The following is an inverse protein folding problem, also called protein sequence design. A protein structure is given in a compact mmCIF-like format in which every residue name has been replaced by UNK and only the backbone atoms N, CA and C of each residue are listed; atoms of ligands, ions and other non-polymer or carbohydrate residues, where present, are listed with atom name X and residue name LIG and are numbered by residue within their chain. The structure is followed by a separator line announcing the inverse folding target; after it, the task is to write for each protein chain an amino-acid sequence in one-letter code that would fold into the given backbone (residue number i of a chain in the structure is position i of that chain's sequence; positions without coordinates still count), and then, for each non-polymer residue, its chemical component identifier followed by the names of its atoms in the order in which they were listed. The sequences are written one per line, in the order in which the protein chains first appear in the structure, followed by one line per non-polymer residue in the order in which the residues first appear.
data_IF_192254281954
#
_entry.id   IF_192254281954
#
_cell.length_a   1.000
_cell.length_b   1.000
_cell.length_c   1.000
_cell.angle_alpha   90.00
_cell.angle_beta   90.00
_cell.angle_gamma   90.00
#
_symmetry.space_group_name_H-M   'P 1'
#
loop_
_entity.id
_entity.type
_entity.pdbx_description
1 polymer ?
#
# COMPACT_ATOMS: atom_id res chain seq x y z
N UNK A 1 -1.62 -14.17 -13.62
CA UNK A 1 -1.07 -14.82 -12.68
C UNK A 1 -2.45 -14.74 -12.10
N UNK A 2 -3.05 -13.25 -11.83
CA UNK A 2 -3.89 -12.78 -10.91
C UNK A 2 -5.31 -13.70 -11.52
N UNK A 3 -5.65 -13.50 -12.90
CA UNK A 3 -6.89 -13.90 -13.48
C UNK A 3 -6.87 -15.56 -13.39
N UNK A 4 -5.92 -16.49 -12.93
CA UNK A 4 -5.86 -17.48 -12.69
C UNK A 4 -6.18 -17.96 -11.38
N UNK A 5 -5.85 -17.19 -10.59
CA UNK A 5 -6.29 -17.37 -9.37
C UNK A 5 -7.95 -16.87 -9.18
N UNK A 6 -8.05 -15.94 -9.40
CA UNK A 6 -9.47 -15.44 -9.37
C UNK A 6 -10.34 -16.81 -10.47
N UNK A 7 -10.28 -17.03 -10.99
CA UNK A 7 -10.60 -18.32 -11.80
C UNK A 7 -10.77 -19.45 -11.18
N UNK A 8 -9.76 -19.91 -10.25
CA UNK A 8 -9.98 -20.72 -9.28
C UNK A 8 -10.42 -20.60 -7.82
N UNK A 9 -10.47 -19.68 -7.47
CA UNK A 9 -11.21 -19.11 -6.55
C UNK A 9 -12.61 -19.70 -6.70
N UNK A 10 -13.11 -18.91 -8.03
CA UNK A 10 -13.99 -19.20 -8.21
C UNK A 10 -15.10 -20.41 -8.74
N UNK A 11 -14.34 -21.26 -9.19
CA UNK A 11 -14.44 -22.73 -9.35
C UNK A 11 -14.20 -23.46 -7.74
N UNK A 12 -13.48 -23.12 -7.02
CA UNK A 12 -13.86 -23.87 -5.86
C UNK A 12 -14.71 -23.24 -5.09
N UNK A 13 -15.63 -22.40 -5.28
CA UNK A 13 -16.51 -21.42 -4.62
C UNK A 13 -15.91 -20.76 -3.22
N UNK A 14 -14.86 -20.40 -3.41
CA UNK A 14 -13.44 -20.03 -2.09
C UNK A 14 -14.00 -18.61 -2.02
N UNK A 15 -13.48 -17.79 -0.88
CA UNK A 15 -13.35 -16.31 -0.50
C UNK A 15 -12.33 -15.92 -1.43
N UNK A 16 -12.18 -14.53 -2.00
CA UNK A 16 -10.94 -14.11 -2.07
C UNK A 16 -11.00 -12.84 -0.97
N UNK A 17 -9.79 -13.07 -0.18
CA UNK A 17 -9.66 -11.88 0.65
C UNK A 17 -8.51 -11.02 -0.43
N UNK A 18 -8.62 -10.13 -0.72
CA UNK A 18 -7.50 -9.20 -1.65
C UNK A 18 -6.47 -8.24 -0.79
N UNK A 19 -5.77 -8.55 -0.28
CA UNK A 19 -5.00 -6.84 0.64
C UNK A 19 -3.96 -6.07 -0.44
N UNK A 20 -4.37 -5.33 -0.95
CA UNK A 20 -3.88 -4.21 -1.56
C UNK A 20 -2.57 -2.51 -0.22
N UNK A 21 -2.77 -3.62 0.66
CA UNK A 21 -1.89 -3.01 1.82
C UNK A 21 -0.58 -2.63 1.35
N UNK A 22 0.28 -2.86 0.25
CA UNK A 22 1.48 -3.09 -0.17
C UNK A 22 2.09 -1.78 -0.90
N UNK A 23 0.80 -1.21 -1.49
CA UNK A 23 0.66 -0.13 -2.25
C UNK A 23 1.52 1.63 -2.50
N UNK A 24 2.38 1.21 -1.83
CA UNK A 24 2.97 2.60 -2.08
C UNK A 24 4.23 2.38 -3.50
N UNK A 25 3.95 3.54 -3.51
CA UNK A 25 5.19 4.19 -4.65
C UNK A 25 5.15 3.38 -5.41
N UNK A 26 4.23 3.43 -6.85
CA UNK A 26 4.36 2.99 -8.11
C UNK A 26 4.04 3.67 -9.00
N UNK A 27 4.79 4.71 -9.82
CA UNK A 27 4.06 5.72 -10.81
C UNK A 27 3.27 4.79 -11.64
N UNK A 28 2.41 4.89 -11.62
CA UNK A 28 1.40 3.45 -12.73
C UNK A 28 0.55 2.45 -11.46
N UNK A 29 0.09 3.15 -10.78
CA UNK A 29 -0.87 2.33 -9.49
C UNK A 29 -2.20 1.50 -10.85
N UNK A 30 -2.50 2.23 -11.72
CA UNK A 30 -3.49 1.74 -12.57
C UNK A 30 -3.41 -0.06 -13.20
N UNK A 31 -2.10 0.50 -13.36
CA UNK A 31 -1.39 -1.08 -13.95
C UNK A 31 -1.21 -1.98 -13.12
N UNK A 32 -1.34 -2.08 -12.02
CA UNK A 32 -1.40 -3.01 -11.02
C UNK A 32 -2.84 -4.20 -11.32
N UNK A 33 -2.56 -5.62 -11.28
CA UNK A 33 -3.72 -6.56 -11.30
C UNK A 33 -4.72 -6.01 -10.34
N UNK A 34 -5.76 -5.94 -10.48
CA UNK A 34 -6.81 -5.91 -9.71
C UNK A 34 -8.23 -7.22 -10.26
N UNK A 35 -8.48 -7.57 -8.48
CA UNK A 35 -9.47 -8.34 -8.73
C UNK A 35 -10.83 -8.39 -9.46
N UNK A 36 -11.08 -7.51 -9.63
CA UNK A 36 -12.24 -7.33 -10.65
C UNK A 36 -12.16 -7.71 -12.29
N UNK A 37 -12.65 -8.86 -12.38
CA UNK A 37 -12.94 -9.22 -13.77
C UNK A 37 -13.12 -7.97 -14.66
N UNK A 38 -12.32 -8.36 -15.53
CA UNK A 38 -12.61 -6.91 -16.79
C UNK A 38 -14.16 -6.88 -17.00
N UNK A 39 -14.84 -6.21 -17.18
CA UNK A 39 -16.63 -5.73 -17.09
C UNK A 39 -17.29 -6.08 -16.69
N UNK A 40 -17.60 -6.72 -15.11
CA UNK A 40 -18.49 -7.07 -14.59
C UNK A 40 -19.26 -5.48 -14.02
N UNK A 41 -20.77 -5.30 -14.29
CA UNK A 41 -21.34 -4.54 -13.44
C UNK A 41 -21.80 -4.57 -12.21
N UNK A 42 -21.47 -5.54 -11.56
CA UNK A 42 -21.32 -5.91 -10.24
C UNK A 42 -20.37 -6.61 -9.36
N UNK A 43 -19.90 -5.65 -7.86
CA UNK A 43 -18.91 -6.46 -7.13
C UNK A 43 -19.10 -7.68 -6.77
N UNK A 44 -18.03 -8.40 -7.15
CA UNK A 44 -18.15 -10.13 -6.48
C UNK A 44 -18.64 -10.61 -5.50
N UNK A 45 -19.49 -11.26 -5.14
CA UNK A 45 -20.36 -11.95 -3.72
C UNK A 45 -19.05 -11.88 -2.99
N UNK A 46 -17.93 -12.68 -3.48
CA UNK A 46 -17.12 -13.80 -2.93
C UNK A 46 -15.84 -12.90 -2.59
N UNK A 47 -15.83 -12.00 -2.78
CA UNK A 47 -14.82 -11.19 -2.31
C UNK A 47 -14.68 -10.16 -1.82
N UNK A 48 -13.77 -9.91 -0.45
CA UNK A 48 -13.27 -9.03 0.15
C UNK A 48 -11.67 -7.95 0.29
N UNK A 49 -11.93 -6.82 -0.43
CA UNK A 49 -10.89 -5.97 -0.25
C UNK A 49 -10.59 -4.63 0.31
N UNK A 50 -9.13 -5.25 0.58
CA UNK A 50 -8.77 -4.51 1.74
C UNK A 50 -7.86 -4.01 1.33
N UNK A 51 -7.54 -2.22 1.96
CA UNK A 51 -6.62 -1.08 2.15
C UNK A 51 -6.24 -0.10 3.35
N UNK A 52 -4.91 -0.10 3.24
CA UNK A 52 -4.60 0.93 4.53
C UNK A 52 -3.72 1.93 4.10
N UNK A 53 -3.90 3.09 4.50
CA UNK A 53 -3.28 4.66 4.36
C UNK A 53 -1.49 3.92 5.78
N UNK A 54 -1.60 3.40 5.72
CA UNK A 54 -0.52 2.85 6.93
C UNK A 54 0.73 2.96 5.91
N UNK A 55 0.61 2.21 4.81
CA UNK A 55 1.79 1.58 4.23
C UNK A 55 1.69 2.13 2.50
N UNK A 56 0.66 2.53 2.49
CA UNK A 56 0.08 3.52 0.68
C UNK A 56 0.13 5.02 0.71
N UNK A 57 0.67 5.49 2.14
CA UNK A 57 0.74 7.09 2.48
C UNK A 57 1.57 7.51 3.25
N UNK A 58 2.28 6.55 3.76
CA UNK A 58 3.38 6.57 5.36
C UNK A 58 2.68 7.04 6.15
N UNK A 59 1.29 6.91 6.27
CA UNK A 59 0.63 7.49 7.56
C UNK A 59 -0.05 6.50 8.46
N UNK A 60 1.23 5.47 8.98
CA UNK A 60 0.75 4.30 9.79
C UNK A 60 -0.12 4.70 11.43
N UNK A 61 0.53 6.05 11.88
CA UNK A 61 -0.29 6.46 13.07
C UNK A 61 -1.92 7.34 13.23
N UNK A 62 -2.09 7.11 11.84
CA UNK A 62 -3.60 7.74 11.36
C UNK A 62 -4.71 5.92 11.79
N UNK A 63 -3.78 4.83 11.57
CA UNK A 63 -4.67 3.84 11.57
C UNK A 63 -6.09 3.62 11.20
N UNK A 64 -6.04 4.18 9.43
CA UNK A 64 -7.14 4.45 8.24
C UNK A 64 -6.68 3.30 7.47
N UNK A 65 -8.29 2.64 7.57
CA UNK A 65 -8.07 1.79 6.08
C UNK A 65 -9.75 1.41 5.40
N UNK A 66 -9.89 0.95 4.67
CA UNK A 66 -10.88 0.50 4.08
C UNK A 66 -10.94 -0.91 3.70
N UNK A 67 -12.15 -1.66 3.79
CA UNK A 67 -12.88 -2.88 3.21
C UNK A 67 -13.84 -2.65 2.26
N UNK A 68 -13.70 -3.05 1.18
CA UNK A 68 -14.94 -3.34 -0.12
C UNK A 68 -15.49 -4.91 -0.18
N UNK A 69 -16.84 -4.61 0.36
CA UNK A 69 -17.21 -6.20 0.14
C UNK A 69 -18.50 -6.18 -0.26
N UNK A 70 -19.34 -7.27 -0.72
CA UNK A 70 -20.52 -6.92 -1.07
C UNK A 70 -21.21 -7.31 -0.02
N UNK A 71 -22.95 -6.53 -0.08
CA UNK A 71 -22.78 -5.86 0.95
C UNK A 71 -23.65 -6.47 2.08
N UNK A 72 -23.87 -8.00 2.17
CA UNK A 72 -24.30 -9.11 3.33
C UNK A 72 -23.13 -8.91 4.48
N UNK A 73 -21.70 -8.99 4.13
CA UNK A 73 -20.68 -8.59 4.63
C UNK A 73 -20.27 -7.67 5.02
N UNK A 74 -20.15 -6.37 4.56
CA UNK A 74 -20.64 -5.12 5.06
C UNK A 74 -21.48 -4.73 6.26
N UNK A 75 -22.63 -5.30 6.01
CA UNK A 75 -24.14 -4.99 6.97
C UNK A 75 -22.89 -6.07 8.70
N UNK A 76 -22.12 -7.13 8.41
CA UNK A 76 -21.65 -8.07 9.27
C UNK A 76 -20.97 -7.24 10.11
N UNK A 77 -19.98 -6.74 9.69
CA UNK A 77 -18.60 -5.82 9.70
C UNK A 77 -18.91 -4.68 10.59
N UNK A 78 -20.05 -3.84 9.57
CA UNK A 78 -20.56 -2.76 10.57
C UNK A 78 -21.28 -2.81 11.68
N UNK A 79 -21.94 -4.21 11.81
CA UNK A 79 -22.87 -4.51 13.31
C UNK A 79 -21.78 -4.93 14.37
N UNK A 80 -20.73 -5.87 13.60
CA UNK A 80 -19.64 -6.38 14.92
C UNK A 80 -18.67 -4.95 15.42
N UNK A 81 -18.42 -3.79 14.49
CA UNK A 81 -18.11 -2.13 14.94
C UNK A 81 -18.54 -2.11 15.68
N UNK A 82 -19.96 -1.74 15.36
CA UNK A 82 -20.89 -0.96 16.14
C UNK A 82 -21.15 -1.65 17.60
N UNK A 83 -20.82 -2.43 17.75
CA UNK A 83 -21.21 -3.37 19.08
C UNK A 83 -19.39 -3.13 19.80
N UNK A 84 -18.40 -3.47 19.70
CA UNK A 84 -17.26 -3.65 20.13
C UNK A 84 -16.31 -2.53 20.54
N UNK A 85 -16.39 -1.50 19.28
CA UNK A 85 -15.65 -0.72 19.25
C UNK A 85 -16.50 1.39 18.92
N UNK A 86 -17.79 1.28 19.41
CA UNK A 86 -18.64 2.25 19.07
C UNK A 86 -18.40 3.23 18.36
N UNK A 87 -17.41 3.63 17.63
CA UNK A 87 -16.79 4.53 16.36
C UNK A 87 -15.49 3.85 16.22
N UNK A 88 -15.28 4.08 14.96
CA UNK A 88 -13.40 4.44 14.51
C UNK A 88 -13.17 5.86 14.39
N UNK A 89 -11.88 6.02 14.99
CA UNK A 89 -11.23 7.53 15.14
C UNK A 89 -11.53 8.27 13.61
N UNK A 90 -12.56 9.25 13.93
CA UNK A 90 -12.89 10.23 12.30
C UNK A 90 -11.70 11.12 11.94
N UNK A 91 -11.08 11.01 12.76
CA UNK A 91 -9.79 11.86 12.14
C UNK A 91 -8.76 12.02 10.60
N UNK A 92 -9.24 9.68 10.86
CA UNK A 92 -8.59 9.83 9.55
C UNK A 92 -9.64 9.53 8.33
N UNK A 93 -11.07 9.61 8.39
CA UNK A 93 -12.14 8.95 7.57
C UNK A 93 -12.00 10.25 6.34
N UNK A 94 -12.13 11.35 6.43
CA UNK A 94 -12.39 12.56 5.49
C UNK A 94 -10.68 12.31 4.68
N UNK A 95 -9.41 12.13 4.75
CA UNK A 95 -8.45 11.62 4.17
C UNK A 95 -8.64 10.22 3.54
N UNK A 96 -8.89 9.36 4.03
CA UNK A 96 -9.53 7.99 3.34
C UNK A 96 -10.16 8.27 2.56
N UNK A 97 -11.34 8.84 2.40
CA UNK A 97 -12.46 9.67 1.22
C UNK A 97 -11.76 10.32 0.38
N UNK A 98 -11.32 11.18 0.90
CA UNK A 98 -10.26 12.21 -0.30
C UNK A 98 -9.43 11.28 -1.00
N UNK A 99 -8.24 10.69 -0.64
CA UNK A 99 -7.51 10.01 -1.58
C UNK A 99 -8.31 8.79 -2.27
N UNK A 100 -8.83 8.01 -1.83
CA UNK A 100 -9.92 7.38 -2.39
C UNK A 100 -10.60 8.03 -4.02
N UNK A 101 -11.35 9.35 -3.97
CA UNK A 101 -11.94 9.88 -4.79
C UNK A 101 -10.64 10.29 -5.62
N UNK A 102 -9.38 10.99 -5.27
CA UNK A 102 -8.33 11.15 -6.07
C UNK A 102 -7.94 10.31 -6.74
N UNK A 103 -7.72 8.71 -6.27
CA UNK A 103 -7.37 7.98 -7.09
C UNK A 103 -8.00 7.32 -7.85
N UNK A 104 -9.20 6.90 -7.62
CA UNK A 104 -10.33 6.67 -8.68
C UNK A 104 -10.43 7.93 -9.87
N UNK A 105 -10.08 9.11 -9.47
CA UNK A 105 -10.40 10.36 -11.05
C UNK A 105 -9.23 10.34 -11.60
N UNK A 106 -7.79 10.01 -10.52
CA UNK A 106 -6.84 10.19 -11.10
C UNK A 106 -6.68 8.37 -12.49
N UNK A 107 -6.62 7.36 -12.00
CA UNK A 107 -7.18 6.12 -12.83
C UNK A 107 -7.78 6.27 -13.87
N UNK A 108 -8.76 7.15 -14.23
CA UNK A 108 -10.16 7.69 -15.10
C UNK A 108 -9.73 9.05 -16.19
N UNK A 109 -8.90 9.83 -15.50
CA UNK A 109 -8.35 10.64 -16.38
C UNK A 109 -7.29 9.89 -17.33
N UNK A 110 -6.47 9.34 -16.78
CA UNK A 110 -5.48 8.12 -17.45
C UNK A 110 -6.28 6.99 -18.42
N UNK A 111 -7.05 6.57 -17.57
CA UNK A 111 -8.02 5.76 -19.01
C UNK A 111 -8.42 6.56 -20.35
N UNK A 112 -8.46 7.74 -19.94
CA UNK A 112 -9.20 9.11 -21.16
C UNK A 112 -8.20 8.94 -21.82
N UNK A 113 -6.93 8.83 -21.12
CA UNK A 113 -5.88 9.77 -22.07
C UNK A 113 -6.05 11.29 -21.99
N UNK A 114 -6.05 11.92 -20.66
CA UNK A 114 -6.25 13.08 -20.58
C UNK A 114 -5.39 13.96 -20.21
N UNK A 115 -4.53 14.23 -20.14
CA UNK A 115 -3.31 15.24 -19.89
C UNK A 115 -3.20 16.53 -18.98
N UNK A 116 -2.86 16.45 -17.49
CA UNK A 116 -3.05 17.29 -16.16
C UNK A 116 -2.74 18.40 -16.47
N UNK A 117 -1.50 18.43 -17.87
CA UNK A 117 -1.16 19.85 -18.02
C UNK A 117 -1.61 19.95 -19.46
N UNK A 118 -2.26 19.96 -20.02
CA UNK A 118 -2.52 20.21 -21.03
C UNK A 118 -4.25 21.00 -21.11
N UNK A 119 -4.03 22.55 -21.10
CA UNK A 119 -5.05 23.51 -20.50
C UNK A 119 -6.49 22.72 -21.83
N UNK A 120 -5.96 22.40 -22.46
CA UNK A 120 -7.44 21.54 -23.70
C UNK A 120 -8.49 20.62 -23.03
N UNK A 121 -7.48 20.20 -21.67
CA UNK A 121 -7.89 19.02 -21.27
C UNK A 121 -8.37 19.48 -19.58
N UNK A 122 -8.56 20.48 -18.88
CA UNK A 122 -9.31 20.89 -17.95
C UNK A 122 -10.30 20.68 -17.89
N UNK A 123 -11.28 21.06 -18.58
CA UNK A 123 -12.66 21.09 -18.74
C UNK A 123 -13.38 19.46 -18.73
N UNK A 124 -12.83 18.32 -19.21
CA UNK A 124 -13.04 16.78 -19.65
C UNK A 124 -12.00 16.88 -17.99
N UNK A 125 -11.67 16.93 -17.46
CA UNK A 125 -10.96 16.19 -16.37
C UNK A 125 -11.98 16.88 -15.13
N UNK A 126 -12.09 18.12 -15.20
CA UNK A 126 -13.38 18.40 -14.26
C UNK A 126 -14.41 17.85 -13.71
N UNK A 127 -15.36 18.16 -15.36
CA UNK A 127 -16.45 16.54 -15.89
C UNK A 127 -16.14 15.68 -15.00
N UNK A 128 -14.99 15.05 -15.48
CA UNK A 128 -14.64 13.39 -15.02
C UNK A 128 -14.27 13.36 -13.60
N UNK A 129 -14.02 14.30 -12.82
CA UNK A 129 -13.78 14.17 -11.64
C UNK A 129 -15.20 14.55 -10.76
N UNK A 130 -16.07 15.51 -11.05
CA UNK A 130 -17.33 15.57 -10.20
C UNK A 130 -18.27 14.53 -10.70
N UNK A 131 -17.88 13.76 -11.53
CA UNK A 131 -18.58 12.25 -12.24
C UNK A 131 -18.10 11.23 -10.58
N UNK A 132 -16.95 11.20 -10.75
CA UNK A 132 -16.12 10.40 -9.56
C UNK A 132 -17.01 10.72 -8.18
N UNK A 133 -16.91 11.83 -8.18
CA UNK A 133 -16.63 12.54 -6.74
C UNK A 133 -18.61 12.60 -6.80
N UNK A 134 -19.34 12.24 -7.66
CA UNK A 134 -20.77 12.78 -7.42
C UNK A 134 -20.94 10.63 -6.53
N UNK A 135 -20.88 9.97 -7.86
CA UNK A 135 -20.69 9.03 -7.26
C UNK A 135 -19.95 8.51 -6.28
N UNK A 136 -19.26 8.65 -5.71
CA UNK A 136 -18.47 8.39 -4.02
C UNK A 136 -19.30 8.93 -2.97
N UNK A 137 -20.38 10.36 -3.30
CA UNK A 137 -20.97 10.99 -2.26
C UNK A 137 -22.30 9.93 -1.95
N UNK A 138 -22.53 9.22 -3.19
CA UNK A 138 -23.94 8.20 -3.17
C UNK A 138 -22.96 7.28 -2.39
N UNK A 139 -22.01 6.54 -1.96
CA UNK A 139 -21.48 5.77 -1.77
C UNK A 139 -21.20 6.18 -0.32
N UNK A 140 -20.89 7.25 0.05
CA UNK A 140 -20.59 7.62 1.28
C UNK A 140 -21.99 7.94 2.27
N UNK A 141 -22.95 8.30 1.77
CA UNK A 141 -24.14 8.25 2.47
C UNK A 141 -24.39 6.67 2.56
N UNK A 142 -23.92 5.71 2.45
CA UNK A 142 -24.16 4.72 2.97
C UNK A 142 -23.39 4.50 4.09
N UNK A 143 -22.38 4.34 4.19
CA UNK A 143 -21.23 4.12 5.39
C UNK A 143 -21.33 5.79 7.01
N UNK A 144 -22.05 6.74 6.40
CA UNK A 144 -22.06 7.37 7.75
C UNK A 144 -23.98 7.42 7.53
N UNK A 145 -24.83 6.97 8.09
CA UNK A 145 -25.83 7.52 8.79
C UNK A 145 -26.39 8.26 9.59
N UNK A 146 -25.14 8.47 10.67
CA UNK A 146 -24.95 8.51 12.06
C UNK A 146 -24.16 9.57 12.59
N UNK A 147 -23.46 10.23 11.46
CA UNK A 147 -22.52 11.10 11.97
C UNK A 147 -23.32 12.60 11.38
N UNK A 148 -23.72 13.52 11.91
CA UNK A 148 -24.11 14.88 11.64
C UNK A 148 -23.13 15.92 10.37
N UNK A 149 -22.13 15.73 11.18
CA UNK A 149 -21.02 16.27 10.10
C UNK A 149 -20.50 15.92 8.98
N UNK A 150 -21.12 14.15 8.41
CA UNK A 150 -20.87 13.57 7.25
C UNK A 150 -22.05 13.37 6.79
N UNK A 151 -23.23 13.35 7.73
CA UNK A 151 -24.62 13.05 7.03
C UNK A 151 -25.01 13.90 6.20
N UNK A 152 -24.18 15.66 6.03
CA UNK A 152 -24.71 16.54 5.12
C UNK A 152 -23.59 16.72 4.08
N UNK A 153 -23.60 15.12 3.14
CA UNK A 153 -22.38 15.29 2.10
C UNK A 153 -22.21 16.58 1.49
N UNK A 154 -23.05 17.60 0.93
CA UNK A 154 -23.48 18.71 0.46
C UNK A 154 -22.22 19.99 0.70
N UNK A 155 -21.65 19.49 2.06
CA UNK A 155 -20.95 20.39 3.03
C UNK A 155 -19.58 19.57 2.43
N UNK A 156 -19.29 18.84 2.35
CA UNK A 156 -17.46 18.07 2.50
C UNK A 156 -17.60 18.47 0.81
N UNK A 157 -18.83 18.35 0.23
CA UNK A 157 -18.64 18.01 -1.65
C UNK A 157 -17.88 19.84 -1.86
N UNK A 158 -19.11 20.55 -1.23
CA UNK A 158 -19.21 21.93 -1.34
C UNK A 158 -17.76 22.48 -0.64
N UNK A 159 -16.92 22.08 -0.26
CA UNK A 159 -15.69 22.79 0.13
C UNK A 159 -14.67 21.59 -0.59
N UNK A 160 -14.73 20.56 -1.67
CA UNK A 160 -14.15 19.63 -2.02
C UNK A 160 -13.72 20.80 -3.33
N UNK A 161 -15.19 20.96 -4.37
CA UNK A 161 -15.48 21.82 -5.25
C UNK A 161 -15.32 23.50 -5.12
N UNK A 162 -14.93 24.14 -3.91
CA UNK A 162 -14.87 25.62 -3.80
C UNK A 162 -13.62 25.30 -3.18
N UNK A 163 -12.55 24.79 -2.61
CA UNK A 163 -11.59 25.01 -2.48
C UNK A 163 -10.61 23.97 -3.22
N UNK A 164 -10.95 22.96 -3.75
CA UNK A 164 -10.01 21.90 -4.37
C UNK A 164 -9.32 22.73 -5.58
N UNK A 165 -8.22 23.04 -5.97
CA UNK A 165 -8.17 23.29 -7.43
C UNK A 165 -7.70 21.53 -8.15
N UNK A 166 -8.39 20.53 -8.84
CA UNK A 166 -8.37 19.35 -9.00
C UNK A 166 -6.96 19.28 -10.13
N UNK A 167 -6.83 19.77 -10.99
CA UNK A 167 -5.41 19.50 -11.68
C UNK A 167 -4.40 20.17 -10.83
N UNK A 168 -4.26 20.95 -9.87
CA UNK A 168 -3.37 21.06 -8.69
C UNK A 168 -2.87 20.08 -7.74
N UNK A 169 -4.13 19.43 -7.46
CA UNK A 169 -4.47 18.18 -6.39
C UNK A 169 -3.63 16.39 -7.34
N UNK A 170 -3.84 16.63 -8.32
CA UNK A 170 -3.69 15.55 -8.91
C UNK A 170 -1.94 15.62 -9.45
N UNK A 171 -1.73 17.02 -9.91
CA UNK A 171 -0.08 17.39 -9.77
C UNK A 171 0.79 17.02 -8.22
N UNK A 172 0.28 17.53 -7.23
CA UNK A 172 0.45 16.93 -5.85
C UNK A 172 0.51 15.88 -5.37
N UNK A 173 -0.20 15.01 -6.04
CA UNK A 173 -0.79 13.63 -5.44
C UNK A 173 0.16 12.92 -6.65
N UNK A 174 0.11 12.66 -7.65
CA UNK A 174 1.03 12.17 -8.56
C UNK A 174 2.95 12.42 -8.48
N UNK A 175 2.85 13.98 -7.78
CA UNK A 175 4.74 13.87 -7.60
C UNK A 175 4.69 13.84 -6.21
N UNK A 176 3.81 13.49 -5.41
CA UNK A 176 4.14 12.70 -4.04
C UNK A 176 4.50 11.40 -4.08
N UNK A 177 3.39 10.80 -4.63
CA UNK A 177 4.19 9.03 -5.45
C UNK A 177 5.07 8.94 -5.79
N UNK A 178 5.26 9.66 -7.09
CA UNK A 178 6.65 9.64 -7.62
C UNK A 178 7.85 9.66 -6.85
N UNK A 179 8.08 10.61 -5.67
CA UNK A 179 9.10 11.12 -4.56
C UNK A 179 9.32 10.12 -3.72
N UNK A 180 8.04 9.56 -3.56
CA UNK A 180 8.23 8.03 -2.23
C UNK A 180 9.03 7.24 -3.28
N UNK A 181 8.77 6.71 -4.80
CA UNK A 181 9.16 5.96 -5.39
C UNK A 181 10.44 5.86 -5.89
N UNK A 182 10.77 7.21 -5.91
CA UNK A 182 12.19 7.36 -6.54
C UNK A 182 12.96 7.48 -5.28
N UNK A 183 12.45 8.06 -3.85
CA UNK A 183 13.65 7.76 -2.75
C UNK A 183 13.74 6.21 -2.37
N UNK A 184 12.73 4.95 -2.49
CA UNK A 184 12.17 3.75 -2.53
C UNK A 184 13.65 2.81 -3.66
N UNK A 185 13.65 3.31 -4.24
CA UNK A 185 14.40 2.59 -5.80
C UNK A 185 16.15 3.67 -5.62
N UNK A 186 16.27 4.37 -5.11
CA UNK A 186 17.17 5.09 -4.58
C UNK A 186 17.86 4.58 -3.76
N UNK A 187 16.98 4.18 -2.78
CA UNK A 187 17.96 3.42 -1.61
C UNK A 187 17.72 2.07 -1.82
N UNK A 188 17.12 0.92 -3.05
CA UNK A 188 17.67 -0.19 -3.36
C UNK A 188 18.74 0.08 -4.04
N UNK A 189 19.00 0.60 -5.13
CA UNK A 189 19.97 0.50 -6.08
C UNK A 189 21.36 0.70 -5.25
N UNK A 190 21.09 1.70 -3.96
CA UNK A 190 21.84 1.67 -3.23
C UNK A 190 22.40 1.01 -1.84
N UNK A 191 21.96 0.53 -2.17
CA UNK A 191 21.85 -1.25 -0.82
C UNK A 191 22.55 -2.25 -2.03
N UNK A 192 21.90 -2.56 -3.27
CA UNK A 192 22.47 -3.30 -4.50
C UNK A 192 23.55 -3.15 -4.37
N UNK A 193 24.25 -1.82 -4.70
CA UNK A 193 25.64 -1.25 -4.78
C UNK A 193 26.70 -1.72 -3.69
N UNK A 194 26.49 -1.24 -2.47
CA UNK A 194 26.92 -1.73 -1.08
C UNK A 194 27.07 -3.20 -0.87
N UNK A 195 26.43 -3.63 -0.67
CA UNK A 195 26.29 -5.06 -0.22
C UNK A 195 25.56 -6.21 -1.00
N UNK A 196 25.47 -6.07 -2.44
CA UNK A 196 25.09 -6.98 -3.56
C UNK A 196 25.98 -8.37 -4.18
N UNK A 197 27.25 -8.10 -3.51
CA UNK A 197 28.74 -9.37 -3.62
C UNK A 197 28.29 -10.18 -2.63
N UNK A 198 27.62 -9.59 -1.22
CA UNK A 198 27.03 -10.26 -0.29
C UNK A 198 25.73 -10.68 -0.25
N UNK A 199 25.02 -10.89 -1.29
CA UNK A 199 24.10 -11.18 -1.30
C UNK A 199 23.89 -12.67 -2.15
N UNK A 200 23.40 -13.74 -1.50
CA UNK A 200 23.28 -15.19 -2.08
C UNK A 200 22.02 -15.30 -2.95
N UNK A 201 20.95 -14.74 -2.38
CA UNK A 201 19.87 -14.19 -3.29
C UNK A 201 18.77 -13.23 -3.28
N UNK A 202 18.26 -12.95 -4.11
CA UNK A 202 17.56 -11.23 -4.29
C UNK A 202 16.20 -11.85 -4.50
N UNK A 203 14.88 -11.75 -3.94
CA UNK A 203 13.59 -11.10 -4.37
C UNK A 203 13.22 -9.79 -4.35
N UNK A 204 13.82 -8.77 -5.60
CA UNK A 204 13.10 -7.72 -5.66
C UNK A 204 12.07 -7.46 -5.96
N UNK A 205 11.26 -6.53 -4.94
CA UNK A 205 9.75 -6.45 -5.56
C UNK A 205 10.34 -5.18 -6.39
N UNK A 206 9.02 -5.26 -7.53
CA UNK A 206 9.17 -4.45 -8.83
C UNK A 206 7.78 -3.33 -8.57
N UNK A 207 7.42 -3.10 -6.92
CA UNK A 207 7.04 -2.08 -6.46
C UNK A 207 7.05 -2.24 -4.85
N UNK A 208 6.15 -1.21 -4.12
CA UNK A 208 6.45 -1.24 -2.95
C UNK A 208 7.97 -0.77 -2.21
N UNK A 209 8.26 -1.13 -0.77
CA UNK A 209 9.11 -0.98 -0.18
C UNK A 209 10.36 -1.21 0.63
N UNK A 210 9.40 -2.91 0.68
CA UNK A 210 10.14 -4.24 0.89
C UNK A 210 11.15 -5.18 0.04
N UNK A 211 11.83 -5.33 0.15
CA UNK A 211 12.57 -6.50 -0.71
C UNK A 211 13.06 -7.52 0.04
N UNK A 212 13.47 -8.95 -0.25
CA UNK A 212 13.69 -10.06 0.64
C UNK A 212 15.07 -9.99 -0.14
N UNK A 213 16.04 -10.57 1.14
CA UNK A 213 17.07 -11.00 0.35
C UNK A 213 17.76 -12.21 1.48
N UNK A 214 18.55 -12.98 0.61
CA UNK A 214 19.34 -14.13 1.80
C UNK A 214 20.95 -13.98 1.63
N UNK A 215 21.48 -13.44 3.01
CA UNK A 215 23.16 -13.05 3.05
C UNK A 215 23.90 -14.60 2.48
N UNK A 216 24.81 -14.61 2.80
CA UNK A 216 25.91 -15.40 2.83
C UNK A 216 26.78 -14.87 4.37
N UNK A 217 26.16 -15.24 5.50
CA UNK A 217 26.78 -15.43 6.97
C UNK A 217 26.89 -15.99 8.35
N UNK A 218 27.34 -16.65 7.38
CA UNK A 218 27.53 -17.91 8.74
C UNK A 218 26.53 -18.53 10.04
N UNK A 219 25.33 -17.69 10.07
CA UNK A 219 24.82 -17.47 11.18
C UNK A 219 23.19 -18.60 10.42
N UNK A 220 22.41 -18.91 11.72
CA UNK A 220 21.39 -18.93 11.76
C UNK A 220 20.47 -17.73 11.68
N UNK A 221 18.88 -18.03 11.50
CA UNK A 221 18.01 -16.79 11.40
C UNK A 221 17.82 -15.52 12.78
N UNK A 222 17.90 -16.47 14.04
CA UNK A 222 17.66 -15.98 15.01
C UNK A 222 19.18 -15.13 15.66
N UNK A 223 20.10 -16.27 15.29
CA UNK A 223 21.42 -16.08 15.47
C UNK A 223 22.01 -14.37 14.78
N UNK A 224 21.69 -14.33 13.86
CA UNK A 224 21.33 -13.15 12.12
C UNK A 224 21.21 -11.86 13.32
N UNK A 225 19.80 -11.55 13.39
CA UNK A 225 18.99 -10.51 13.62
C UNK A 225 19.25 -10.70 15.03
N UNK A 226 19.59 -11.30 16.06
CA UNK A 226 19.96 -10.93 17.61
C UNK A 226 21.56 -10.02 17.43
N UNK A 227 22.35 -10.95 16.81
CA UNK A 227 23.80 -10.18 16.47
C UNK A 227 24.01 -9.08 15.78
N UNK A 228 23.09 -9.14 15.15
CA UNK A 228 22.79 -7.43 14.01
C UNK A 228 22.49 -6.04 14.99
N UNK A 229 21.82 -7.02 15.79
CA UNK A 229 20.92 -5.85 17.06
C UNK A 229 21.74 -5.05 17.59
N UNK A 230 22.74 -6.42 18.18
CA UNK A 230 23.73 -6.33 19.71
C UNK A 230 24.93 -5.37 19.19
N UNK A 231 25.47 -5.88 17.57
CA UNK A 231 26.74 -5.26 17.24
C UNK A 231 27.00 -4.08 16.38
N UNK A 232 25.78 -3.81 15.42
CA UNK A 232 25.12 -3.11 14.61
C UNK A 232 23.91 -2.31 14.83
N UNK A 233 23.20 -2.35 15.89
CA UNK A 233 21.55 -1.75 16.31
C UNK A 233 20.75 -1.80 14.87
N UNK A 234 21.21 -2.86 14.18
CA UNK A 234 20.18 -3.37 12.66
C UNK A 234 18.84 -4.42 13.52
N UNK A 235 17.57 -3.57 12.83
CA UNK A 235 16.55 -4.32 13.76
C UNK A 235 16.20 -5.18 11.83
N UNK A 236 15.50 -6.38 12.27
CA UNK A 236 15.82 -7.37 11.15
C UNK A 236 13.87 -8.16 11.40
N UNK A 237 13.38 -8.26 10.21
CA UNK A 237 12.36 -8.73 10.18
C UNK A 237 12.62 -10.32 9.36
N UNK A 238 12.60 -11.53 9.72
CA UNK A 238 13.14 -12.51 9.21
C UNK A 238 11.77 -13.30 8.49
N UNK A 239 12.24 -14.45 7.90
CA UNK A 239 11.34 -15.38 7.57
C UNK A 239 10.04 -15.69 8.37
N UNK A 240 10.61 -16.22 9.41
CA UNK A 240 10.15 -16.88 10.80
C UNK A 240 8.77 -15.80 11.48
N UNK A 241 8.64 -14.65 10.82
CA UNK A 241 7.42 -13.18 11.08
C UNK A 241 6.76 -13.69 9.87
N UNK A 242 6.75 -13.98 8.71
CA UNK A 242 6.00 -14.60 7.54
C UNK A 242 5.87 -15.73 7.30
N UNK A 243 6.51 -16.81 7.84
CA UNK A 243 6.25 -18.23 7.18
C UNK A 243 6.71 -19.14 8.42
N UNK A 244 5.58 -19.98 8.20
CA UNK A 244 5.38 -20.60 9.01
C UNK A 244 6.98 -22.22 8.29
N UNK A 245 8.12 -22.05 9.38
CA UNK A 245 9.39 -23.31 8.75
C UNK A 245 9.38 -23.73 9.87
N UNK A 246 9.95 -25.12 9.24
CA UNK A 246 10.25 -26.44 10.83
C UNK A 246 11.48 -26.22 11.14
N UNK A 247 12.58 -25.39 10.99
CA UNK A 247 13.92 -25.13 10.99
C UNK A 247 14.63 -23.23 11.23
N UNK A 248 14.70 -23.79 12.37
CA UNK A 248 14.88 -22.32 13.39
C UNK A 248 16.46 -21.97 13.38
N UNK A 249 16.90 -22.67 13.13
CA UNK A 249 18.57 -23.42 12.79
C UNK A 249 19.12 -22.87 11.95
N UNK A 250 18.00 -22.99 10.63
CA UNK A 250 18.31 -22.81 9.37
C UNK A 250 19.06 -21.58 9.18
N UNK A 251 20.47 -22.10 8.39
CA UNK A 251 21.03 -20.97 7.94
C UNK A 251 20.58 -20.36 6.06
N UNK A 252 19.79 -20.97 5.81
CA UNK A 252 18.73 -20.21 4.64
C UNK A 252 17.54 -19.87 5.09
N UNK A 253 17.21 -18.34 5.22
CA UNK A 253 16.41 -17.85 5.47
C UNK A 253 16.55 -16.58 4.96
N UNK A 254 15.01 -16.07 4.22
CA UNK A 254 14.95 -14.95 3.96
C UNK A 254 14.96 -13.62 5.10
N UNK A 255 15.29 -12.41 4.56
CA UNK A 255 15.11 -11.15 5.36
C UNK A 255 14.89 -10.58 4.92
N UNK A 256 14.01 -9.36 5.42
CA UNK A 256 13.21 -8.36 4.54
C UNK A 256 13.74 -7.02 5.10
N UNK A 257 14.31 -6.55 3.51
CA UNK A 257 14.89 -5.14 3.93
C UNK A 257 13.87 -4.12 3.47
N UNK A 258 13.35 -2.95 4.22
CA UNK A 258 12.36 -1.65 3.81
C UNK A 258 13.36 -0.80 3.29
N UNK A 259 12.78 -0.16 2.09
CA UNK A 259 13.83 0.87 1.91
C UNK A 259 13.27 2.22 1.54
N UNK A 260 11.87 2.30 2.49
CA UNK A 260 10.97 3.53 2.78
C UNK A 260 11.74 4.20 4.47
N UNK A 261 12.94 4.72 3.76
CA UNK A 261 13.58 5.66 4.93
C UNK A 261 14.55 6.64 4.10
N UNK A 262 14.52 7.84 4.83
CA UNK A 262 15.60 9.00 4.33
C UNK A 262 16.74 8.24 3.39
N UNK A 263 17.15 8.50 2.71
CA UNK A 263 18.44 8.18 1.72
C UNK A 263 20.22 8.18 3.05
N UNK A 264 19.95 9.21 3.51
CA UNK A 264 21.50 9.34 4.50
C UNK A 264 21.49 8.39 5.75
N UNK A 265 19.65 8.28 6.57
CA UNK A 265 19.92 6.97 7.54
C UNK A 265 19.94 5.65 6.68
N UNK A 266 19.13 5.21 5.43
CA UNK A 266 18.96 3.73 4.83
C UNK A 266 20.58 4.26 4.54
N UNK A 267 21.89 4.51 3.99
CA UNK A 267 23.03 4.87 3.40
C UNK A 267 23.81 4.28 4.75
N UNK A 268 23.84 4.80 6.13
CA UNK A 268 24.59 4.62 7.04
C UNK A 268 23.71 3.30 7.78
N UNK A 269 22.70 2.90 7.80
CA UNK A 269 22.11 1.29 8.02
C UNK A 269 22.67 0.33 7.06
N UNK A 270 23.71 0.52 5.83
CA UNK A 270 23.68 -0.19 4.98
C UNK A 270 25.21 -0.36 4.94
N UNK A 271 25.79 0.71 5.79
CA UNK A 271 27.38 0.88 6.02
C UNK A 271 27.60 0.37 7.08
N UNK A 272 26.62 0.25 8.15
CA UNK A 272 27.22 -0.84 9.33
C UNK A 272 26.54 -1.85 9.11
N UNK A 273 26.03 -2.60 8.00
CA UNK A 273 25.45 -3.75 7.30
C UNK A 273 26.91 -4.69 6.81
N UNK A 274 27.59 -3.72 5.96
CA UNK A 274 28.79 -3.76 5.58
C UNK A 274 29.60 -4.63 6.66
N UNK A 275 29.49 -3.81 7.44
CA UNK A 275 31.00 -3.66 8.64
C UNK A 275 30.59 -4.70 9.54
N UNK A 276 29.28 -5.39 9.44
CA UNK A 276 28.48 -6.66 10.39
C UNK A 276 29.27 -7.80 9.91
N UNK A 277 28.58 -7.78 8.56
CA UNK A 277 28.87 -8.83 7.45
C UNK A 277 30.69 -9.33 7.72
N UNK A 278 31.30 -7.97 7.38
CA UNK A 278 32.80 -8.25 7.22
C UNK A 278 33.38 -9.29 8.17
N UNK A 279 32.87 -8.88 9.96
CA UNK A 279 33.31 -9.64 10.56
C UNK A 279 33.58 -10.57 10.90
N UNK A 280 32.85 -11.60 10.26
CA UNK A 280 33.02 -13.04 9.53
C UNK A 280 32.43 -13.73 11.33
N UNK A 281 31.41 -14.12 11.32
CA UNK A 281 31.07 -14.20 12.37
C UNK A 281 30.98 -15.97 12.19
N UNK A 282 32.04 -15.69 12.43
CA UNK A 282 32.38 -18.08 12.57
C UNK A 282 31.38 -18.85 13.14
N UNK A 283 31.09 -19.73 12.65
CA UNK A 283 30.07 -20.68 13.24
C UNK A 283 30.64 -21.33 14.70
#
# INVERSE_FOLDING_TARGET
ELDTLIAAVAATESWLVFDEVPDLAHPGEAERPHPFPAKTEAFPERLIWINSFSKSRSLAGLRAGWLIADRPVVDFVRRHNERLLWSPVHAGVSALVLDMVLRAAARRVRDASLAVDDPNDGAAIDHLVARVARRAGRYLRLFSPYSDDFSRPGDLWAFLDAAVDWPQAFRRYEADLAATGAICAANWRAFESRLGDRLRSVIAAPAGFNHCVKFDNGLGEWGFARQAFDDAGLDFYTESVFADHDREDSSDYWVRISTANQTEIFAAGCDSLSDFLDRGHGA
#
